data_IF_599795124535
#
_entry.id   IF_599795124535
#
_cell.length_a   1.000
_cell.length_b   1.000
_cell.length_c   1.000
_cell.angle_alpha   90.00
_cell.angle_beta   90.00
_cell.angle_gamma   90.00
#
_symmetry.space_group_name_H-M   'P 1'
#
loop_
_entity.id
_entity.type
_entity.pdbx_description
1 polymer ?
#
# COMPACT_ATOMS: atom_id res chain seq x y z
N UNK A 1 31.18 27.72 46.08
CA UNK A 1 32.51 27.48 44.68
C UNK A 1 31.81 26.13 44.71
N UNK A 2 32.49 25.02 44.83
CA UNK A 2 32.31 23.83 44.84
C UNK A 2 31.43 23.42 43.77
N UNK A 3 29.63 23.96 43.80
CA UNK A 3 28.26 23.89 42.84
C UNK A 3 28.84 24.81 41.65
N UNK A 4 29.32 26.35 41.88
CA UNK A 4 29.73 26.54 40.76
C UNK A 4 30.99 25.89 39.58
N UNK A 5 32.00 25.36 40.29
CA UNK A 5 32.99 24.45 39.92
C UNK A 5 32.12 23.23 38.48
N UNK A 6 31.82 22.87 39.87
CA UNK A 6 31.19 21.74 38.89
C UNK A 6 30.31 21.87 37.31
N UNK A 7 28.90 22.76 37.75
CA UNK A 7 28.45 23.62 36.47
C UNK A 7 29.70 23.79 35.66
N UNK A 8 30.83 24.62 35.89
CA UNK A 8 31.79 24.69 35.03
C UNK A 8 31.96 23.63 34.22
N UNK A 9 32.42 22.32 34.74
CA UNK A 9 33.09 21.46 34.06
C UNK A 9 32.01 20.67 33.55
N UNK A 10 30.95 20.49 33.74
CA UNK A 10 29.62 19.92 33.15
C UNK A 10 29.42 20.66 31.68
N UNK A 11 29.29 21.88 31.96
CA UNK A 11 29.21 22.46 30.65
C UNK A 11 30.45 22.45 29.66
N UNK A 12 31.77 23.01 30.18
CA UNK A 12 33.11 21.98 29.17
C UNK A 12 32.65 21.08 28.45
N UNK A 13 32.21 19.98 28.91
CA UNK A 13 31.87 18.76 28.50
C UNK A 13 31.27 18.65 27.85
N UNK A 14 29.60 19.30 28.18
CA UNK A 14 28.72 19.34 26.94
C UNK A 14 29.26 20.33 25.52
N UNK A 15 29.81 21.15 25.81
CA UNK A 15 30.26 22.15 25.01
C UNK A 15 31.32 20.83 23.81
N UNK A 16 32.16 20.52 24.61
CA UNK A 16 33.12 19.12 23.74
C UNK A 16 32.33 18.12 22.98
N UNK A 17 31.01 17.41 23.46
CA UNK A 17 30.47 16.78 22.89
C UNK A 17 30.06 17.44 21.76
N UNK A 18 29.26 18.71 21.38
CA UNK A 18 28.43 19.24 20.80
C UNK A 18 29.15 19.95 19.99
N UNK A 19 30.89 19.84 19.83
CA UNK A 19 31.92 20.12 19.16
C UNK A 19 32.57 18.97 18.24
N UNK A 20 32.21 17.66 18.88
CA UNK A 20 32.82 15.94 18.43
C UNK A 20 30.94 15.84 17.60
N UNK A 21 30.04 16.35 17.61
CA UNK A 21 28.97 16.24 16.79
C UNK A 21 28.97 16.74 15.93
N UNK A 22 28.95 18.15 16.06
CA UNK A 22 29.49 19.19 14.63
C UNK A 22 30.73 18.72 13.62
N UNK A 23 31.47 18.02 14.12
CA UNK A 23 32.76 17.71 13.24
C UNK A 23 32.13 16.32 12.81
N UNK A 24 31.38 15.63 13.21
CA UNK A 24 30.65 13.95 12.44
C UNK A 24 30.06 14.40 11.69
N UNK A 25 28.77 15.97 12.10
CA UNK A 25 27.91 15.73 11.24
C UNK A 25 28.48 16.38 9.72
N UNK A 26 29.42 17.48 9.90
CA UNK A 26 30.93 18.12 8.69
C UNK A 26 31.35 16.82 7.90
N UNK A 27 31.55 16.37 8.38
CA UNK A 27 32.06 14.85 7.59
C UNK A 27 31.23 14.02 6.95
N UNK A 28 30.49 13.72 7.40
CA UNK A 28 29.18 12.78 7.01
C UNK A 28 28.66 13.70 6.35
N UNK A 29 28.21 15.02 6.08
CA UNK A 29 27.95 15.93 5.04
C UNK A 29 28.68 15.76 4.27
N UNK A 30 29.97 15.88 3.92
CA UNK A 30 31.00 16.29 3.15
C UNK A 30 31.64 14.28 2.32
N UNK A 31 31.14 13.43 2.73
CA UNK A 31 30.95 12.50 2.14
C UNK A 31 29.60 11.95 1.73
N UNK A 32 28.63 12.56 2.15
CA UNK A 32 27.55 12.46 1.21
C UNK A 32 27.51 13.29 -0.54
N UNK A 33 28.11 14.75 0.07
CA UNK A 33 28.52 15.46 -1.29
C UNK A 33 28.94 14.98 -2.32
N UNK A 34 29.87 14.14 -2.03
CA UNK A 34 31.08 13.34 -2.74
C UNK A 34 30.33 12.03 -3.55
N UNK A 35 29.36 11.28 -3.12
CA UNK A 35 29.01 10.32 -3.68
C UNK A 35 27.82 11.05 -4.75
N UNK A 36 27.21 12.43 -4.12
CA UNK A 36 26.07 12.76 -4.99
C UNK A 36 26.94 13.26 -6.51
N UNK A 37 27.79 13.90 -5.97
CA UNK A 37 28.56 14.34 -7.21
C UNK A 37 28.95 13.02 -8.28
N UNK A 38 29.20 12.01 -7.93
CA UNK A 38 29.66 10.53 -8.45
C UNK A 38 28.39 10.23 -9.03
N UNK A 39 27.61 9.81 -7.93
CA UNK A 39 25.90 9.62 -8.81
C UNK A 39 25.46 10.33 -10.11
N UNK A 40 25.66 11.76 -9.85
CA UNK A 40 25.62 13.44 -10.89
C UNK A 40 26.73 12.50 -12.42
N UNK A 41 27.80 12.80 -12.28
CA UNK A 41 28.82 12.13 -13.30
C UNK A 41 27.78 10.55 -13.81
N UNK A 42 27.62 9.37 -13.34
CA UNK A 42 27.34 8.46 -13.71
C UNK A 42 25.59 8.44 -14.32
N UNK A 43 24.83 9.09 -13.52
CA UNK A 43 24.13 9.91 -14.60
C UNK A 43 24.51 10.38 -15.98
N UNK A 44 25.33 11.26 -15.69
CA UNK A 44 25.25 11.94 -17.27
C UNK A 44 26.50 10.82 -18.31
N UNK A 45 26.85 10.17 -17.78
CA UNK A 45 27.73 8.86 -18.87
C UNK A 45 26.72 8.25 -19.02
N UNK A 46 25.75 7.63 -18.46
CA UNK A 46 24.68 6.98 -19.04
C UNK A 46 23.02 7.90 -20.11
N UNK A 47 23.03 8.84 -20.01
CA UNK A 47 22.58 9.46 -21.14
C UNK A 47 23.23 10.05 -21.77
N UNK A 48 24.68 10.30 -21.86
CA UNK A 48 25.25 9.77 -23.24
C UNK A 48 25.42 8.79 -23.77
N UNK A 49 25.22 7.66 -23.14
CA UNK A 49 25.59 6.35 -23.77
C UNK A 49 23.91 5.88 -24.76
N UNK A 50 22.80 6.58 -23.68
CA UNK A 50 21.56 6.39 -24.04
C UNK A 50 21.28 7.22 -25.14
N UNK A 51 21.93 8.19 -25.54
CA UNK A 51 21.55 9.26 -27.13
C UNK A 51 22.46 8.65 -27.81
N UNK A 52 24.01 8.29 -27.61
CA UNK A 52 24.63 7.16 -28.56
C UNK A 52 23.59 5.96 -29.21
N UNK A 53 22.71 5.50 -28.53
CA UNK A 53 22.43 4.29 -28.80
C UNK A 53 21.21 4.85 -29.85
N UNK A 54 20.51 5.84 -29.30
CA UNK A 54 18.82 6.39 -30.13
C UNK A 54 19.62 6.88 -31.33
N UNK A 55 21.03 7.35 -31.50
CA UNK A 55 22.03 7.54 -33.11
C UNK A 55 21.95 6.52 -33.63
N UNK A 56 22.42 5.59 -33.23
CA UNK A 56 22.39 4.24 -34.07
C UNK A 56 20.93 3.80 -34.07
N UNK A 57 20.22 3.38 -33.40
CA UNK A 57 19.15 2.93 -34.36
C UNK A 57 18.55 3.90 -35.42
N UNK A 58 18.33 5.11 -34.99
CA UNK A 58 18.29 6.04 -36.50
C UNK A 58 18.77 5.66 -37.66
N UNK A 59 20.46 5.96 -37.55
CA UNK A 59 21.35 5.08 -38.43
C UNK A 59 20.97 3.87 -38.92
N UNK A 60 20.40 2.88 -38.43
CA UNK A 60 20.11 1.76 -38.68
C UNK A 60 18.58 1.83 -39.37
N UNK A 61 17.93 2.39 -38.82
CA UNK A 61 16.84 2.92 -39.66
C UNK A 61 16.78 3.11 -40.96
N UNK A 62 17.30 4.28 -41.33
CA UNK A 62 17.28 5.00 -42.51
C UNK A 62 18.26 3.71 -43.23
N UNK A 63 19.38 3.38 -43.12
CA UNK A 63 19.61 2.05 -43.56
C UNK A 63 18.93 0.94 -44.54
N UNK A 64 17.88 0.76 -43.09
CA UNK A 64 16.80 0.02 -43.74
C UNK A 64 16.15 0.04 -44.46
N UNK A 65 15.31 1.69 -44.53
CA UNK A 65 14.54 2.28 -45.98
C UNK A 65 15.49 2.55 -46.77
N UNK A 66 16.60 3.12 -47.37
CA UNK A 66 17.41 2.83 -48.77
C UNK A 66 17.33 1.54 -48.97
N UNK A 67 17.94 0.01 -48.23
CA UNK A 67 17.51 -1.08 -48.67
C UNK A 67 16.48 -1.34 -48.91
N UNK A 68 15.07 -1.11 -48.77
CA UNK A 68 14.02 -0.89 -48.70
C UNK A 68 13.51 -0.51 -50.26
N UNK A 69 14.26 0.52 -50.50
CA UNK A 69 13.87 1.58 -52.00
C UNK A 69 14.66 1.02 -52.82
N UNK A 70 15.82 -0.16 -52.66
CA UNK A 70 16.65 -0.62 -53.51
C UNK A 70 15.91 -2.07 -54.40
N UNK A 71 14.73 -2.50 -54.00
CA UNK A 71 14.76 -3.47 -54.66
C UNK A 71 13.61 -2.85 -55.72
N UNK A 72 13.86 -3.48 -57.12
CA UNK A 72 13.41 -2.96 -58.42
C UNK A 72 11.96 -3.91 -58.59
N UNK A 73 10.79 -2.85 -58.60
CA UNK A 73 9.23 -3.32 -58.86
C UNK A 73 9.40 -3.24 -60.47
N UNK A 74 9.24 -4.25 -61.34
CA UNK A 74 9.54 -4.71 -63.21
C UNK A 74 8.71 -5.74 -63.29
N UNK A 75 7.28 -5.07 -64.17
CA UNK A 75 7.00 -6.20 -65.27
C UNK A 75 5.87 -6.83 -64.82
N UNK A 76 4.57 -6.64 -65.24
CA UNK A 76 3.37 -6.85 -65.30
C UNK A 76 2.72 -7.55 -66.86
N UNK A 77 2.32 -8.63 -66.81
CA UNK A 77 1.45 -9.75 -67.54
C UNK A 77 2.31 -10.27 -68.73
N UNK A 78 1.59 -11.34 -69.04
CA UNK A 78 2.27 -12.61 -70.37
C UNK A 78 1.57 -14.01 -70.16
N UNK A 79 0.52 -14.55 -70.54
CA UNK A 79 -0.11 -15.66 -70.57
C UNK A 79 0.48 -16.61 -71.56
N UNK A 80 1.06 -17.89 -70.66
CA UNK A 80 0.84 -18.94 -71.53
C UNK A 80 0.58 -20.21 -70.64
N UNK A 81 0.30 -21.56 -70.93
CA UNK A 81 -0.15 -22.20 -70.31
C UNK A 81 0.84 -23.41 -70.24
N UNK A 82 0.99 -24.52 -69.37
CA UNK A 82 1.03 -25.78 -68.86
C UNK A 82 1.47 -26.38 -67.47
N UNK A 83 0.48 -27.39 -67.09
CA UNK A 83 0.60 -27.47 -65.45
C UNK A 83 1.58 -29.07 -65.20
N UNK A 84 2.35 -28.64 -64.07
CA UNK A 84 2.85 -29.55 -62.78
C UNK A 84 2.86 -29.33 -61.49
N UNK A 85 3.31 -30.19 -60.79
CA UNK A 85 3.38 -29.66 -59.46
C UNK A 85 4.37 -29.20 -58.68
N UNK A 86 4.10 -28.43 -57.97
CA UNK A 86 5.14 -27.84 -57.03
C UNK A 86 5.73 -28.16 -55.60
N UNK A 87 6.74 -28.61 -55.20
CA UNK A 87 7.14 -28.56 -54.09
C UNK A 87 8.67 -27.86 -53.73
N UNK A 88 8.60 -27.13 -53.03
CA UNK A 88 9.78 -26.63 -52.69
C UNK A 88 11.61 -27.15 -52.34
N UNK A 89 12.37 -26.71 -52.82
CA UNK A 89 13.56 -27.16 -52.81
C UNK A 89 14.63 -25.93 -51.44
N UNK A 90 15.72 -26.27 -51.11
CA UNK A 90 16.07 -26.25 -49.70
C UNK A 90 17.55 -25.89 -50.28
N UNK A 91 17.99 -24.41 -49.59
CA UNK A 91 19.87 -24.06 -49.42
C UNK A 91 19.50 -23.51 -48.07
N UNK A 92 21.14 -23.48 -47.42
CA UNK A 92 22.32 -24.38 -47.62
C UNK A 92 23.53 -23.78 -48.22
N UNK A 93 24.67 -23.50 -47.87
CA UNK A 93 25.64 -23.84 -46.42
C UNK A 93 26.59 -23.01 -46.67
N UNK A 94 28.06 -22.58 -46.04
CA UNK A 94 28.47 -23.13 -44.30
C UNK A 94 29.27 -22.57 -43.64
N UNK A 95 29.44 -22.54 -42.60
CA UNK A 95 30.81 -22.49 -41.59
C UNK A 95 31.84 -22.44 -41.71
N UNK A 96 32.51 -21.70 -41.54
CA UNK A 96 34.36 -21.63 -40.98
C UNK A 96 34.70 -20.43 -39.75
N UNK A 97 36.00 -20.85 -39.27
CA UNK A 97 36.12 -21.62 -37.99
C UNK A 97 37.10 -21.31 -36.47
N UNK A 98 36.67 -21.19 -35.37
CA UNK A 98 37.43 -21.15 -34.51
C UNK A 98 38.99 -20.61 -34.14
N UNK A 99 39.35 -19.95 -33.66
CA UNK A 99 40.42 -19.91 -32.27
C UNK A 99 39.98 -19.38 -31.13
N UNK A 100 41.10 -20.02 -29.87
CA UNK A 100 41.03 -20.38 -28.52
C UNK A 100 41.94 -19.65 -27.09
N UNK A 101 41.19 -19.04 -26.20
CA UNK A 101 41.94 -19.49 -24.71
C UNK A 101 43.45 -18.62 -24.67
N UNK A 102 43.43 -18.44 -23.01
CA UNK A 102 42.73 -18.62 -21.61
C UNK A 102 42.46 -17.55 -20.93
N UNK A 103 41.48 -18.12 -19.73
CA UNK A 103 41.00 -17.41 -18.58
C UNK A 103 42.07 -17.80 -17.54
N UNK A 104 42.42 -17.03 -16.27
CA UNK A 104 42.22 -17.90 -15.23
C UNK A 104 41.15 -16.65 -14.56
N UNK A 105 39.65 -17.43 -13.25
CA UNK A 105 39.19 -17.52 -11.94
C UNK A 105 39.01 -15.92 -12.03
N UNK A 106 37.91 -15.52 -11.28
CA UNK A 106 36.86 -16.74 -10.05
C UNK A 106 35.60 -16.25 -9.32
N UNK A 107 34.64 -16.99 -9.12
CA UNK A 107 33.37 -17.17 -8.57
C UNK A 107 32.51 -16.50 -9.38
N UNK A 108 30.94 -16.55 -8.88
CA UNK A 108 30.22 -17.85 -8.37
C UNK A 108 29.32 -18.28 -8.85
N UNK A 109 28.44 -19.65 -8.62
CA UNK A 109 27.36 -20.06 -8.82
C UNK A 109 26.02 -18.66 -8.48
N UNK A 110 25.15 -19.19 -9.59
CA UNK A 110 24.24 -19.88 -10.29
C UNK A 110 23.19 -20.59 -9.90
N UNK A 111 22.19 -20.43 -10.68
CA UNK A 111 20.63 -20.89 -10.11
C UNK A 111 20.04 -21.28 -11.62
N UNK A 112 19.45 -22.28 -11.35
CA UNK A 112 18.56 -23.47 -12.22
C UNK A 112 17.31 -23.56 -12.77
N UNK A 113 16.61 -23.44 -13.69
CA UNK A 113 15.32 -23.60 -13.91
C UNK A 113 14.62 -24.24 -13.37
N UNK A 114 13.42 -24.02 -13.29
CA UNK A 114 11.98 -24.88 -13.72
C UNK A 114 11.39 -24.76 -14.91
N UNK A 115 10.48 -25.96 -15.74
CA UNK A 115 10.19 -25.31 -17.25
C UNK A 115 8.66 -24.96 -17.06
N UNK A 116 7.99 -25.06 -17.90
CA UNK A 116 6.50 -24.32 -17.95
C UNK A 116 5.46 -25.66 -19.30
N UNK A 117 4.58 -26.09 -18.59
CA UNK A 117 3.47 -26.71 -19.90
C UNK A 117 2.09 -26.45 -18.98
N UNK A 118 1.31 -25.97 -20.25
CA UNK A 118 0.57 -26.08 -20.35
C UNK A 118 -1.01 -26.44 -19.12
N UNK A 119 -2.27 -25.52 -19.56
CA UNK A 119 -3.46 -25.82 -20.52
C UNK A 119 -4.71 -24.47 -20.08
N UNK A 120 -4.82 -23.94 -21.03
CA UNK A 120 -6.22 -23.02 -21.44
C UNK A 120 -6.97 -22.69 -20.55
N UNK A 121 -7.45 -20.98 -20.76
CA UNK A 121 -7.17 -20.44 -21.87
C UNK A 121 -8.44 -19.12 -21.71
N UNK A 122 -8.13 -18.21 -22.91
CA UNK A 122 -8.96 -17.61 -23.51
C UNK A 122 -10.10 -16.50 -22.90
N UNK A 123 -9.21 -15.04 -22.95
CA UNK A 123 -9.55 -13.92 -23.11
C UNK A 123 -8.52 -12.89 -24.13
N UNK A 124 -8.22 -12.80 -25.07
CA UNK A 124 -7.59 -11.87 -25.02
C UNK A 124 -8.33 -10.62 -26.36
N UNK A 125 -7.92 -9.43 -25.41
CA UNK A 125 -8.45 -8.12 -26.92
C UNK A 125 -7.37 -7.82 -27.82
N UNK A 126 -7.53 -7.83 -28.82
CA UNK A 126 -6.37 -7.39 -29.65
C UNK A 126 -6.61 -5.95 -30.07
N UNK A 127 -5.31 -5.24 -30.07
CA UNK A 127 -5.00 -4.08 -30.23
C UNK A 127 -6.09 -3.82 -32.43
N UNK A 128 -6.99 -3.32 -31.86
CA UNK A 128 -8.03 -2.55 -33.55
C UNK A 128 -7.24 -1.18 -33.54
N UNK A 129 -6.53 -0.81 -34.90
CA UNK A 129 -5.84 0.07 -35.70
C UNK A 129 -7.35 1.38 -35.55
N UNK A 130 -7.28 2.06 -34.76
CA UNK A 130 -8.79 3.61 -35.28
C UNK A 130 -7.89 4.19 -36.64
N UNK A 131 -8.53 3.73 -37.59
CA UNK A 131 -8.77 4.60 -38.66
C UNK A 131 -8.86 6.30 -39.06
N UNK A 132 -8.95 7.09 -38.74
CA UNK A 132 -9.34 8.55 -38.17
C UNK A 132 -9.54 8.75 -39.79
N UNK A 133 -10.95 8.90 -40.58
CA UNK A 133 -11.41 9.64 -41.90
C UNK A 133 -11.24 10.34 -42.18
N UNK A 134 -10.11 11.10 -42.86
CA UNK A 134 -9.62 12.70 -43.09
C UNK A 134 -10.72 13.17 -44.39
N UNK A 135 -11.24 14.34 -43.64
CA UNK A 135 -12.23 15.33 -44.52
C UNK A 135 -12.29 16.93 -44.10
N UNK A 136 -11.35 17.13 -44.80
CA UNK A 136 -10.51 18.76 -44.41
C UNK A 136 -11.79 19.99 -44.88
N UNK A 137 -12.06 20.83 -44.03
CA UNK A 137 -11.74 22.31 -43.91
C UNK A 137 -11.18 23.51 -43.12
N UNK A 138 -10.33 24.55 -43.37
CA UNK A 138 -9.94 24.89 -42.13
C UNK A 138 -8.66 25.65 -42.38
N UNK A 139 -7.79 26.53 -43.01
CA UNK A 139 -6.13 27.06 -42.82
C UNK A 139 -5.93 27.84 -41.98
N UNK A 140 -5.47 28.12 -41.28
CA UNK A 140 -4.53 28.98 -41.18
C UNK A 140 -2.86 28.45 -40.54
N UNK A 141 -2.09 29.71 -41.19
CA UNK A 141 -1.04 28.90 -41.35
C UNK A 141 0.03 29.65 -40.03
N UNK A 142 0.86 29.42 -39.00
CA UNK A 142 2.02 30.02 -38.46
C UNK A 142 3.09 29.16 -38.53
N UNK A 143 4.67 29.71 -39.03
CA UNK A 143 5.48 28.70 -39.20
C UNK A 143 6.45 29.27 -38.00
N UNK A 144 6.76 27.59 -37.29
CA UNK A 144 7.75 27.73 -35.87
C UNK A 144 8.05 26.14 -35.43
N UNK A 145 9.06 25.79 -35.79
CA UNK A 145 9.54 24.58 -35.09
C UNK A 145 8.48 23.23 -35.73
N UNK A 146 9.40 21.91 -35.90
CA UNK A 146 8.84 20.75 -36.02
C UNK A 146 9.12 19.90 -34.93
N UNK A 147 8.00 19.54 -34.10
CA UNK A 147 7.52 19.30 -33.09
C UNK A 147 6.50 17.36 -33.80
N UNK A 148 7.24 16.87 -32.16
CA UNK A 148 6.28 15.05 -32.94
C UNK A 148 4.87 15.10 -32.72
N UNK A 149 3.94 14.89 -33.90
CA UNK A 149 2.83 15.13 -33.68
C UNK A 149 2.28 14.14 -32.55
N UNK A 150 3.02 13.15 -32.12
CA UNK A 150 2.22 12.32 -31.32
C UNK A 150 2.68 12.52 -29.85
N UNK A 151 3.34 13.67 -29.77
CA UNK A 151 3.36 13.78 -28.23
C UNK A 151 2.43 15.00 -27.81
N UNK A 152 2.34 15.87 -28.75
CA UNK A 152 1.67 16.83 -28.15
C UNK A 152 0.10 16.71 -27.96
N UNK A 153 0.00 15.35 -29.33
CA UNK A 153 -1.26 14.86 -29.50
C UNK A 153 -2.47 13.92 -27.90
N UNK A 154 -0.84 13.68 -27.21
CA UNK A 154 -1.56 12.68 -26.04
C UNK A 154 -1.59 13.81 -25.30
N UNK A 155 -0.46 14.61 -25.10
CA UNK A 155 -0.71 16.21 -23.74
C UNK A 155 -2.32 16.77 -23.68
N UNK A 156 -2.37 17.20 -24.95
CA UNK A 156 -3.84 17.36 -25.42
C UNK A 156 -5.12 16.70 -24.84
N UNK A 157 -4.76 15.35 -25.05
CA UNK A 157 -5.95 13.85 -24.59
C UNK A 157 -5.54 13.84 -23.50
N UNK A 158 -4.80 14.26 -22.79
CA UNK A 158 -4.81 14.25 -21.23
C UNK A 158 -5.15 15.79 -20.78
N UNK A 159 -5.23 16.86 -21.16
CA UNK A 159 -5.53 18.32 -20.76
C UNK A 159 -7.15 18.24 -21.12
N UNK A 160 -7.94 17.71 -22.23
CA UNK A 160 -9.33 17.06 -21.97
C UNK A 160 -10.06 16.18 -21.37
N UNK A 161 -9.26 15.15 -21.10
CA UNK A 161 -9.96 14.09 -19.81
C UNK A 161 -9.64 14.84 -18.09
N UNK A 162 -8.33 15.97 -18.10
CA UNK A 162 -8.28 16.16 -16.68
C UNK A 162 -9.61 17.60 -16.59
N UNK A 163 -10.04 17.95 -17.90
CA UNK A 163 -10.92 19.02 -17.89
C UNK A 163 -12.19 18.19 -17.23
N UNK A 164 -12.74 17.59 -18.02
CA UNK A 164 -13.84 16.82 -17.53
C UNK A 164 -13.97 16.67 -16.17
N UNK A 165 -14.33 17.70 -15.38
CA UNK A 165 -13.77 17.39 -13.68
C UNK A 165 -15.49 16.26 -13.52
N UNK A 166 -16.44 16.90 -13.88
CA UNK A 166 -17.59 15.88 -13.25
C UNK A 166 -17.47 14.72 -13.23
N UNK A 167 -17.51 13.77 -14.53
CA UNK A 167 -17.38 12.50 -15.06
C UNK A 167 -16.12 11.72 -14.35
N UNK A 168 -14.64 12.27 -13.94
CA UNK A 168 -13.44 11.93 -13.84
C UNK A 168 -14.18 12.13 -12.22
N UNK A 169 -14.41 13.05 -11.10
CA UNK A 169 -15.30 12.89 -10.15
C UNK A 169 -16.15 11.62 -9.99
N UNK A 170 -17.05 11.46 -10.64
CA UNK A 170 -17.89 10.45 -10.83
C UNK A 170 -17.34 9.04 -10.96
N UNK A 171 -16.40 8.62 -11.79
CA UNK A 171 -15.89 7.31 -12.05
C UNK A 171 -14.60 7.04 -10.80
N UNK A 172 -14.32 8.16 -9.94
CA UNK A 172 -13.25 7.58 -8.98
C UNK A 172 -13.85 7.47 -7.50
N UNK A 173 -15.49 8.14 -7.78
CA UNK A 173 -15.66 8.51 -6.31
C UNK A 173 -17.07 7.06 -6.26
N UNK A 174 -17.76 6.72 -7.69
CA UNK A 174 -18.60 5.38 -7.56
C UNK A 174 -17.55 4.45 -8.01
N UNK A 175 -16.72 4.45 -8.36
CA UNK A 175 -16.33 3.29 -9.67
C UNK A 175 -14.79 2.68 -8.55
N UNK A 176 -13.75 3.90 -8.42
CA UNK A 176 -12.83 3.66 -7.40
C UNK A 176 -12.87 3.23 -6.13
N UNK A 177 -13.85 4.38 -5.30
CA UNK A 177 -14.10 4.03 -3.82
C UNK A 177 -15.21 3.31 -3.50
N UNK A 178 -17.06 3.70 -3.68
CA UNK A 178 -17.80 2.58 -3.38
C UNK A 178 -18.15 1.80 -3.98
N UNK A 179 -17.70 1.37 -5.07
CA UNK A 179 -17.97 0.48 -5.85
C UNK A 179 -16.44 -1.01 -5.55
N UNK A 180 -15.85 -0.42 -4.93
CA UNK A 180 -14.76 -1.05 -4.92
C UNK A 180 -14.47 -2.65 -4.00
N UNK A 181 -14.19 -3.71 -4.82
CA UNK A 181 -13.86 -4.77 -4.16
C UNK A 181 -12.89 -5.19 -2.69
N UNK A 182 -12.38 -4.74 -1.79
CA UNK A 182 -11.86 -4.90 -0.92
C UNK A 182 -11.13 -6.21 -0.70
N UNK A 183 -9.77 -6.67 -1.39
CA UNK A 183 -9.31 -7.65 -1.27
C UNK A 183 -9.02 -8.59 0.10
N UNK A 184 -9.96 -9.72 0.34
CA UNK A 184 -9.43 -10.08 1.45
C UNK A 184 -8.78 -10.73 2.30
N UNK A 185 -8.12 -10.21 3.54
CA UNK A 185 -7.17 -10.44 4.25
C UNK A 185 -6.61 -12.00 4.24
N UNK A 186 -7.64 -13.29 4.25
CA UNK A 186 -7.51 -14.54 3.90
C UNK A 186 -7.32 -14.99 2.92
N UNK A 187 -7.17 -14.10 1.54
CA UNK A 187 -6.56 -14.88 0.59
C UNK A 187 -5.44 -15.78 0.40
N UNK A 188 -5.34 -16.27 -0.68
CA UNK A 188 -3.74 -17.32 -0.84
C UNK A 188 -3.56 -17.32 -2.33
N UNK A 189 -2.95 -16.31 -2.65
CA UNK A 189 -1.80 -15.70 -1.87
C UNK A 189 -2.48 -14.54 -1.20
N UNK A 190 -1.90 -13.83 -0.56
CA UNK A 190 -1.88 -13.06 0.31
C UNK A 190 -2.10 -11.47 -0.65
N UNK A 191 -3.06 -10.75 -0.56
CA UNK A 191 -2.91 -9.47 -1.25
C UNK A 191 -1.69 -8.69 -1.35
N UNK A 192 -1.17 -8.66 -2.28
CA UNK A 192 0.11 -7.43 -2.67
C UNK A 192 -0.25 -6.05 -2.23
N UNK A 193 0.91 -5.70 -1.83
CA UNK A 193 0.59 -3.89 -1.43
C UNK A 193 0.22 -3.39 -2.61
N UNK A 194 0.53 -3.59 -3.67
CA UNK A 194 0.29 -2.83 -5.07
C UNK A 194 -1.84 -3.59 -4.95
N UNK A 195 -1.95 -4.35 -4.82
CA UNK A 195 -3.47 -4.68 -4.63
C UNK A 195 -3.88 -4.44 -3.68
N UNK A 196 -3.90 -3.52 -2.56
CA UNK A 196 -4.04 -2.76 -1.51
C UNK A 196 -4.11 -1.69 -1.74
N UNK A 197 -2.76 -0.66 -2.02
CA UNK A 197 -2.71 1.03 -2.32
C UNK A 197 -2.92 1.20 -3.64
N UNK A 198 -3.38 0.37 -4.53
CA UNK A 198 -3.86 1.05 -6.09
C UNK A 198 -4.89 2.01 -5.50
N UNK A 199 -6.06 2.17 -5.09
CA UNK A 199 -7.08 3.51 -4.92
C UNK A 199 -5.99 4.64 -4.67
N UNK A 200 -5.11 4.31 -3.85
CA UNK A 200 -4.17 5.80 -3.36
C UNK A 200 -3.28 5.98 -4.35
N UNK A 201 -2.62 5.25 -5.25
CA UNK A 201 -1.81 5.36 -6.19
C UNK A 201 -2.60 6.35 -7.44
N UNK A 202 -3.88 5.93 -7.79
CA UNK A 202 -4.63 6.31 -8.55
C UNK A 202 -4.62 7.55 -8.57
N UNK A 203 -5.28 7.67 -7.16
CA UNK A 203 -5.85 9.44 -6.42
C UNK A 203 -4.54 9.73 -6.75
N UNK A 204 -3.22 9.74 -6.52
CA UNK A 204 -2.30 10.45 -6.40
C UNK A 204 -1.60 10.66 -7.48
N UNK A 205 -1.55 9.86 -8.58
CA UNK A 205 -1.78 9.93 -10.09
C UNK A 205 -2.47 11.38 -10.83
N UNK A 206 -3.49 10.98 -10.69
CA UNK A 206 -4.69 11.94 -11.03
C UNK A 206 -4.68 13.07 -10.33
N UNK A 207 -4.03 13.21 -9.27
CA UNK A 207 -3.46 14.69 -8.06
C UNK A 207 -2.26 15.08 -8.75
N UNK A 208 -1.44 14.40 -9.02
CA UNK A 208 0.03 15.05 -9.73
C UNK A 208 -0.16 15.31 -11.36
N UNK A 209 -1.31 15.01 -12.02
CA UNK A 209 -1.22 15.32 -13.49
C UNK A 209 -1.84 17.06 -13.47
N UNK A 210 -2.89 17.21 -12.50
CA UNK A 210 -3.92 18.06 -12.22
C UNK A 210 -2.92 19.44 -11.46
N UNK A 211 -1.64 18.77 -10.82
CA UNK A 211 -0.98 19.48 -10.66
C UNK A 211 0.20 20.18 -11.29
N UNK A 212 0.45 18.85 -12.41
CA UNK A 212 1.69 18.88 -13.40
C UNK A 212 0.55 20.01 -14.27
N UNK A 213 -0.30 20.62 -14.88
CA UNK A 213 -1.08 20.69 -15.99
C UNK A 213 -1.76 22.06 -15.25
N UNK A 214 -1.58 22.32 -14.06
CA UNK A 214 -2.36 23.87 -13.41
C UNK A 214 -3.25 23.71 -12.72
N UNK A 215 -3.98 22.71 -12.82
CA UNK A 215 -5.46 22.11 -12.64
C UNK A 215 -5.52 22.49 -10.91
N UNK A 216 -5.28 23.08 -10.23
CA UNK A 216 -5.12 23.76 -9.24
C UNK A 216 -6.37 23.71 -8.13
N UNK A 217 -7.70 24.21 -8.76
CA UNK A 217 -8.85 24.86 -7.92
C UNK A 217 -9.53 23.18 -8.60
N UNK A 218 -9.31 22.69 -9.32
CA UNK A 218 -10.13 21.67 -9.56
C UNK A 218 -9.40 20.19 -8.99
N UNK A 219 -8.33 20.09 -8.64
CA UNK A 219 -7.88 19.34 -7.83
C UNK A 219 -7.75 19.36 -5.86
N UNK A 220 -7.85 21.07 -6.02
CA UNK A 220 -9.03 20.87 -4.34
C UNK A 220 -10.21 20.30 -4.38
N UNK A 221 -11.01 20.10 -5.26
CA UNK A 221 -12.19 19.51 -5.53
C UNK A 221 -12.31 17.91 -5.53
N UNK A 222 -11.70 18.03 -6.25
CA UNK A 222 -11.35 16.39 -6.75
C UNK A 222 -10.59 15.85 -5.22
N UNK A 223 -9.45 16.29 -4.45
CA UNK A 223 -9.62 15.87 -3.16
C UNK A 223 -10.31 15.97 -1.89
N UNK A 224 -11.64 16.97 -2.11
CA UNK A 224 -12.52 17.00 -1.21
C UNK A 224 -13.63 15.95 -1.29
N UNK A 225 -13.72 15.43 -2.54
CA UNK A 225 -15.02 14.90 -3.22
C UNK A 225 -14.31 13.51 -2.86
N UNK A 226 -13.10 13.13 -2.97
CA UNK A 226 -12.34 11.53 -2.65
C UNK A 226 -12.61 11.37 -1.32
N UNK A 227 -11.89 12.71 -0.62
CA UNK A 227 -11.65 12.22 1.16
C UNK A 227 -13.02 12.18 1.58
N UNK A 228 -14.18 13.10 1.45
CA UNK A 228 -15.39 12.73 2.36
C UNK A 228 -16.03 11.18 1.43
N UNK A 229 -15.67 10.92 0.59
CA UNK A 229 -16.39 9.89 -0.54
C UNK A 229 -15.63 7.98 0.54
N UNK A 230 -14.54 8.49 0.73
CA UNK A 230 -13.22 7.71 1.58
C UNK A 230 -14.40 7.57 3.26
N UNK A 231 -14.59 8.98 3.54
CA UNK A 231 -15.14 9.06 4.98
C UNK A 231 -16.35 8.08 4.80
N UNK A 232 -17.78 8.39 3.58
CA UNK A 232 -18.68 7.83 3.79
C UNK A 232 -18.10 6.74 3.31
N UNK A 233 -17.57 6.04 2.51
CA UNK A 233 -17.42 3.89 2.56
C UNK A 233 -16.87 3.74 4.07
N UNK A 234 -15.98 3.93 4.26
CA UNK A 234 -15.57 3.83 6.19
C UNK A 234 -17.22 3.53 6.96
N UNK A 235 -17.83 4.91 6.95
CA UNK A 235 -18.79 5.46 8.41
C UNK A 235 -19.59 4.72 7.82
N UNK A 236 -20.12 3.95 6.93
CA UNK A 236 -21.63 3.44 6.45
C UNK A 236 -21.38 1.60 6.86
N UNK A 237 -20.11 1.11 7.40
CA UNK A 237 -19.98 -0.27 8.14
C UNK A 237 -19.99 -0.35 9.67
N UNK A 238 -20.55 -1.07 10.24
CA UNK A 238 -20.53 -1.32 11.42
C UNK A 238 -20.10 -3.62 12.02
N UNK A 239 -19.89 -3.75 12.86
CA UNK A 239 -20.13 -5.18 13.58
C UNK A 239 -18.77 -5.73 12.91
N UNK A 240 -19.18 -6.83 11.90
CA UNK A 240 -17.67 -7.43 11.20
C UNK A 240 -17.15 -6.56 10.05
N UNK A 241 -18.39 -6.28 9.16
CA UNK A 241 -18.21 -5.98 8.22
C UNK A 241 -17.25 -4.88 7.99
N UNK A 242 -17.32 -3.53 9.25
CA UNK A 242 -16.15 -2.95 9.34
C UNK A 242 -14.80 -2.95 9.45
N UNK A 243 -14.70 -3.97 9.80
CA UNK A 243 -13.04 -4.78 9.81
C UNK A 243 -12.16 -4.32 8.95
N UNK A 244 -12.56 -4.66 7.94
CA UNK A 244 -11.57 -4.84 6.41
C UNK A 244 -11.53 -3.18 5.73
N UNK A 245 -12.80 -2.49 5.69
CA UNK A 245 -12.68 -1.31 4.86
C UNK A 245 -12.12 -0.12 6.16
N UNK A 246 -12.11 -0.32 7.39
CA UNK A 246 -11.40 0.70 8.40
C UNK A 246 -10.28 0.06 7.78
N UNK A 247 -9.07 -0.92 8.14
CA UNK A 247 -7.77 -0.96 8.35
C UNK A 247 -7.42 -0.76 6.32
N UNK A 248 -8.41 -1.04 5.50
CA UNK A 248 -8.03 -0.49 3.84
C UNK A 248 -8.20 0.75 3.53
N UNK A 249 -9.02 1.27 4.02
CA UNK A 249 -8.82 2.87 3.82
C UNK A 249 -8.07 3.89 4.63
N UNK A 250 -7.40 3.12 5.99
CA UNK A 250 -6.59 3.37 7.05
C UNK A 250 -5.07 3.44 6.00
N UNK A 251 -5.04 2.83 5.76
CA UNK A 251 -3.55 2.54 4.78
C UNK A 251 -3.77 3.30 3.61
N UNK A 252 -4.87 3.62 2.52
CA UNK A 252 -4.87 4.42 1.59
C UNK A 252 -4.75 6.34 1.83
N UNK A 253 -5.00 6.28 2.81
CA UNK A 253 -5.04 7.57 2.93
C UNK A 253 -3.61 7.57 3.42
N UNK A 254 -3.68 7.16 4.60
CA UNK A 254 -2.00 7.14 5.00
C UNK A 254 -0.90 7.25 3.70
N UNK A 255 -0.86 6.64 2.70
CA UNK A 255 -0.75 6.59 1.48
C UNK A 255 -0.64 7.73 0.59
N UNK A 256 -1.92 8.26 0.56
CA UNK A 256 -2.37 9.43 0.27
C UNK A 256 -1.64 10.82 0.80
N UNK A 257 -1.71 10.96 2.01
CA UNK A 257 -1.02 12.00 2.97
C UNK A 257 0.72 11.56 3.03
N UNK A 258 1.24 9.93 3.07
CA UNK A 258 2.65 10.24 2.41
C UNK A 258 3.15 10.73 1.21
N UNK A 259 2.31 11.23 -0.01
CA UNK A 259 2.90 11.38 -1.19
C UNK A 259 2.48 12.48 -1.11
N UNK A 260 1.43 13.36 -0.29
CA UNK A 260 1.17 14.86 -0.17
C UNK A 260 2.74 15.73 0.60
N UNK A 261 3.12 14.97 1.66
CA UNK A 261 4.46 15.07 2.12
C UNK A 261 5.77 15.23 1.20
N UNK A 262 5.57 14.33 0.41
CA UNK A 262 6.79 14.19 -0.67
C UNK A 262 6.53 15.38 -2.06
N UNK A 263 5.32 15.46 -2.33
CA UNK A 263 5.30 16.80 -3.37
C UNK A 263 5.67 18.14 -2.62
N UNK A 264 5.20 18.26 -0.91
CA UNK A 264 5.74 19.25 -0.48
C UNK A 264 7.10 19.63 -0.20
N UNK A 265 8.16 18.36 -0.25
CA UNK A 265 9.66 18.35 -0.22
C UNK A 265 9.93 18.92 -1.68
N UNK A 266 9.11 18.08 -2.94
CA UNK A 266 9.32 17.98 -4.12
C UNK A 266 9.55 19.75 -4.75
N UNK A 267 8.55 20.36 -4.30
CA UNK A 267 8.34 21.95 -4.95
C UNK A 267 8.83 22.75 -4.19
N UNK A 268 9.30 22.83 -2.56
CA UNK A 268 10.20 23.70 -2.07
C UNK A 268 11.64 23.53 -2.68
N UNK A 269 12.22 22.39 -2.62
CA UNK A 269 13.60 21.80 -3.39
C UNK A 269 12.99 22.57 -4.88
N UNK A 270 12.40 23.06 -6.01
CA UNK A 270 12.45 24.05 -6.64
C UNK A 270 12.48 25.37 -6.82
N UNK A 271 11.96 25.46 -5.66
CA UNK A 271 12.15 26.82 -5.15
C UNK A 271 11.11 28.01 -6.26
N UNK A 272 9.50 27.62 -6.59
CA UNK A 272 8.69 28.21 -7.28
C UNK A 272 8.12 29.26 -6.11
N UNK A 273 8.03 30.54 -6.44
CA UNK A 273 7.44 31.27 -5.78
C UNK A 273 5.83 31.27 -5.96
N UNK A 274 5.18 29.98 -5.43
CA UNK A 274 3.97 29.86 -6.04
C UNK A 274 3.01 29.79 -5.12
N UNK A 275 2.38 30.91 -4.38
CA UNK A 275 1.67 30.74 -2.91
C UNK A 275 0.24 30.03 -2.96
N UNK A 276 0.05 29.78 -4.41
CA UNK A 276 -1.44 28.86 -4.56
C UNK A 276 -1.08 27.76 -4.61
N UNK A 277 -0.13 27.33 -4.60
CA UNK A 277 0.32 25.34 -4.31
C UNK A 277 0.76 25.61 -2.81
N UNK A 278 1.26 26.24 -2.17
CA UNK A 278 2.10 25.98 -0.42
C UNK A 278 0.78 25.92 -0.11
N UNK A 279 -0.25 26.63 0.11
CA UNK A 279 -1.53 27.16 0.49
C UNK A 279 -2.67 25.73 0.00
N UNK A 280 -2.63 25.02 -1.06
CA UNK A 280 -3.30 23.80 -1.40
C UNK A 280 -2.52 22.59 -0.53
N UNK A 281 -1.29 22.61 -0.64
CA UNK A 281 -0.60 21.85 0.08
C UNK A 281 -0.69 21.33 1.57
N UNK A 282 -1.00 22.78 2.49
CA UNK A 282 -1.16 23.03 3.47
C UNK A 282 -2.54 22.44 4.10
N UNK A 283 -3.54 22.92 3.02
CA UNK A 283 -5.22 22.67 3.39
C UNK A 283 -5.16 21.15 2.92
N UNK A 284 -4.62 20.37 2.29
CA UNK A 284 -4.72 19.39 1.49
C UNK A 284 -4.31 18.08 2.68
N UNK A 285 -2.92 18.68 3.29
CA UNK A 285 -2.17 18.00 3.89
C UNK A 285 -3.17 18.00 5.73
N UNK A 286 -3.91 19.27 6.18
CA UNK A 286 -4.27 18.97 6.73
C UNK A 286 -5.78 18.46 6.66
N UNK A 287 -6.54 18.35 5.95
CA UNK A 287 -7.66 17.39 5.42
C UNK A 287 -7.37 16.05 5.62
N UNK A 288 -6.09 15.62 5.01
CA UNK A 288 -5.95 13.97 4.87
C UNK A 288 -5.40 13.44 6.35
N UNK A 289 -4.95 14.55 7.67
CA UNK A 289 -4.67 14.22 9.10
C UNK A 289 -5.75 14.09 9.17
N UNK A 290 -7.19 15.03 9.14
CA UNK A 290 -8.44 14.87 9.59
C UNK A 290 -8.94 13.72 9.21
N UNK A 291 -8.99 13.35 7.85
CA UNK A 291 -9.67 12.06 7.69
C UNK A 291 -8.74 10.69 8.12
N UNK A 292 -7.80 10.93 8.10
CA UNK A 292 -7.16 9.42 8.86
C UNK A 292 -7.77 9.58 10.11
N UNK A 293 -7.38 10.47 11.62
CA UNK A 293 -8.03 10.87 12.55
C UNK A 293 -9.19 9.95 12.76
N UNK A 294 -10.33 10.61 11.86
CA UNK A 294 -11.64 10.08 11.68
C UNK A 294 -11.94 8.74 11.39
N UNK A 295 -10.88 8.27 10.16
CA UNK A 295 -11.20 6.95 9.82
C UNK A 295 -11.22 5.95 11.30
N UNK A 296 -9.60 6.54 11.55
CA UNK A 296 -8.93 5.37 12.59
C UNK A 296 -9.96 5.71 14.22
N UNK A 297 -10.30 7.05 14.31
CA UNK A 297 -11.27 7.40 15.73
C UNK A 297 -12.39 6.23 15.22
N UNK A 298 -13.42 6.59 14.35
CA UNK A 298 -14.42 5.61 14.14
C UNK A 298 -14.50 3.94 13.64
N UNK A 299 -13.72 3.63 13.17
CA UNK A 299 -13.39 2.23 13.05
C UNK A 299 -12.63 1.50 14.48
N UNK A 300 -12.05 2.28 15.67
CA UNK A 300 -11.73 1.43 16.56
C UNK A 300 -12.82 1.64 17.69
N UNK A 301 -13.70 2.89 17.52
CA UNK A 301 -15.24 2.72 18.24
C UNK A 301 -15.92 2.06 18.08
N UNK A 302 -15.68 1.40 16.65
CA UNK A 302 -16.73 0.29 16.26
C UNK A 302 -16.36 -0.95 17.10
N UNK A 303 -14.99 -1.29 16.35
CA UNK A 303 -14.25 -2.64 17.59
C UNK A 303 -14.35 -2.86 18.73
N UNK A 304 -14.08 -1.65 19.79
CA UNK A 304 -14.59 -1.44 20.85
C UNK A 304 -16.08 -1.96 21.42
N UNK A 305 -16.76 -1.26 20.79
CA UNK A 305 -18.57 -1.48 20.99
C UNK A 305 -18.71 -2.93 20.73
N UNK A 306 -18.09 -3.86 19.79
CA UNK A 306 -18.30 -5.19 19.25
C UNK A 306 -17.23 -5.73 20.34
N UNK A 307 -16.16 -5.80 20.64
CA UNK A 307 -15.61 -6.13 21.64
C UNK A 307 -16.15 -6.06 23.49
N UNK A 308 -16.67 -5.28 23.79
CA UNK A 308 -17.04 -5.36 25.04
C UNK A 308 -18.44 -5.64 25.33
N UNK A 309 -19.06 -5.94 23.98
CA UNK A 309 -20.35 -7.17 24.24
C UNK A 309 -20.11 -8.61 24.43
N UNK A 310 -18.46 -8.79 24.24
CA UNK A 310 -17.85 -10.60 23.98
C UNK A 310 -17.14 -10.56 25.58
N UNK A 311 -16.59 -9.52 25.78
CA UNK A 311 -15.66 -9.71 27.14
C UNK A 311 -16.22 -10.11 28.46
N UNK A 312 -17.17 -10.03 29.00
CA UNK A 312 -18.08 -10.30 29.96
C UNK A 312 -18.29 -12.05 29.90
N UNK A 313 -19.78 -12.17 28.90
CA UNK A 313 -19.33 -13.33 28.52
C UNK A 313 -18.42 -14.64 27.82
N UNK A 314 -17.71 -13.95 27.45
CA UNK A 314 -16.32 -14.56 27.15
C UNK A 314 -15.19 -15.06 27.79
N UNK A 315 -15.03 -14.05 28.83
CA UNK A 315 -13.95 -14.74 29.78
C UNK A 315 -14.57 -14.67 31.19
N UNK A 316 -15.22 -14.27 31.61
CA UNK A 316 -16.00 -14.21 32.81
C UNK A 316 -16.62 -15.49 33.09
N UNK A 317 -18.03 -15.11 32.46
CA UNK A 317 -19.09 -16.37 31.95
C UNK A 317 -18.95 -17.66 31.60
N UNK A 318 -18.03 -17.83 30.10
CA UNK A 318 -17.67 -19.25 29.73
C UNK A 318 -16.68 -20.15 30.80
N UNK A 319 -16.99 -21.44 30.27
CA UNK A 319 -15.88 -22.21 31.38
C UNK A 319 -15.44 -23.24 30.49
N UNK A 320 -14.16 -22.70 29.51
CA UNK A 320 -13.73 -23.63 28.62
C UNK A 320 -12.93 -24.70 28.92
N UNK A 321 -12.59 -24.84 30.55
CA UNK A 321 -12.30 -25.94 31.01
C UNK A 321 -13.15 -27.43 31.02
N UNK A 322 -13.22 -28.05 30.61
CA UNK A 322 -13.74 -29.51 30.39
C UNK A 322 -14.02 -29.84 32.25
N UNK A 323 -15.09 -30.40 33.05
CA UNK A 323 -14.65 -31.15 33.90
C UNK A 323 -14.81 -30.23 35.27
N UNK A 324 -14.26 -28.68 35.17
CA UNK A 324 -14.36 -27.72 35.81
C UNK A 324 -15.48 -26.77 35.94
N UNK A 325 -16.77 -27.36 35.30
CA UNK A 325 -17.70 -26.76 35.06
C UNK A 325 -18.40 -26.08 36.81
N UNK A 326 -19.09 -25.51 37.36
CA UNK A 326 -19.56 -25.04 38.12
C UNK A 326 -21.00 -24.45 38.08
N UNK A 327 -21.89 -25.18 38.35
CA UNK A 327 -23.34 -24.52 38.68
C UNK A 327 -23.59 -23.22 39.09
N UNK A 328 -24.06 -22.21 38.42
CA UNK A 328 -24.84 -21.06 39.29
C UNK A 328 -26.15 -21.05 39.59
N UNK A 329 -25.72 -21.08 41.04
CA UNK A 329 -26.98 -21.29 42.30
C UNK A 329 -28.65 -20.40 41.85
N UNK A 330 -28.18 -19.24 40.96
CA UNK A 330 -29.53 -18.81 40.99
C UNK A 330 -30.16 -18.56 39.14
N UNK A 331 -30.19 -19.97 38.81
CA UNK A 331 -30.85 -20.36 37.39
C UNK A 331 -32.05 -21.14 37.82
N UNK A 332 -32.60 -20.90 39.27
CA UNK A 332 -33.35 -21.36 39.73
C UNK A 332 -35.18 -21.96 38.83
N UNK A 333 -35.28 -20.57 38.24
CA UNK A 333 -36.19 -20.59 36.93
C UNK A 333 -36.04 -20.90 35.14
N UNK A 334 -35.06 -21.72 35.01
CA UNK A 334 -34.30 -21.98 34.11
C UNK A 334 -34.64 -23.43 33.69
N UNK A 335 -35.67 -24.17 34.69
CA UNK A 335 -35.77 -25.70 34.20
C UNK A 335 -36.94 -26.12 33.47
N UNK A 336 -37.69 -24.83 33.78
CA UNK A 336 -39.16 -24.95 33.28
C UNK A 336 -39.31 -25.01 31.25
N UNK A 337 -38.01 -24.64 31.04
CA UNK A 337 -38.01 -24.31 29.67
C UNK A 337 -36.06 -25.08 29.20
N UNK A 338 -36.47 -25.41 27.59
CA UNK A 338 -34.80 -26.06 27.30
C UNK A 338 -34.33 -24.77 27.00
N UNK A 339 -34.12 -23.70 27.56
CA UNK A 339 -33.22 -22.35 26.88
C UNK A 339 -31.78 -22.93 27.17
N UNK A 340 -30.68 -22.58 26.14
CA UNK A 340 -29.30 -23.44 25.72
C UNK A 340 -28.72 -21.99 26.62
N UNK A 341 -28.27 -22.98 27.68
CA UNK A 341 -27.43 -22.09 28.81
C UNK A 341 -26.08 -21.69 28.46
N UNK A 342 -25.94 -21.81 27.33
CA UNK A 342 -24.46 -21.34 26.83
C UNK A 342 -24.49 -19.76 26.94
N UNK A 343 -23.12 -18.82 27.50
CA UNK A 343 -22.69 -17.42 27.17
C UNK A 343 -23.01 -17.07 25.61
N UNK A 344 -23.42 -15.74 25.45
CA UNK A 344 -23.31 -15.06 24.73
C UNK A 344 -22.55 -15.35 23.25
N UNK A 345 -21.01 -15.14 23.85
CA UNK A 345 -20.17 -15.31 23.41
C UNK A 345 -19.05 -16.45 24.05
N UNK A 346 -17.75 -16.96 23.51
CA UNK A 346 -16.95 -17.42 23.53
C UNK A 346 -16.11 -17.33 23.75
N UNK A 347 -14.44 -17.78 24.29
CA UNK A 347 -13.27 -17.00 24.00
C UNK A 347 -12.71 -17.72 22.59
N UNK A 348 -13.29 -18.36 22.10
CA UNK A 348 -13.23 -18.50 20.48
C UNK A 348 -13.75 -17.45 19.50
N UNK A 349 -14.85 -16.66 19.53
CA UNK A 349 -15.56 -15.47 19.47
C UNK A 349 -14.74 -14.39 19.48
N UNK A 350 -14.06 -14.13 20.59
CA UNK A 350 -12.86 -13.02 21.14
C UNK A 350 -11.82 -12.93 20.51
N UNK A 351 -11.14 -14.18 20.38
CA UNK A 351 -9.90 -14.20 19.89
C UNK A 351 -9.84 -14.64 18.28
N UNK A 352 -11.04 -14.80 18.23
CA UNK A 352 -11.52 -14.90 16.37
C UNK A 352 -11.46 -13.61 15.78
N UNK A 353 -12.16 -11.87 16.47
CA UNK A 353 -12.01 -11.16 16.65
C UNK A 353 -10.70 -10.23 16.50
N UNK A 354 -10.14 -10.29 17.27
CA UNK A 354 -8.21 -10.12 17.88
C UNK A 354 -7.72 -10.40 16.77
N UNK A 355 -8.04 -11.89 15.90
CA UNK A 355 -7.16 -12.69 14.84
C UNK A 355 -7.17 -11.89 13.64
N UNK A 356 -9.09 -11.11 13.42
CA UNK A 356 -8.96 -10.85 12.09
C UNK A 356 -9.14 -9.44 11.98
N UNK A 357 -8.71 -8.84 13.11
CA UNK A 357 -8.45 -7.14 12.88
C UNK A 357 -6.93 -7.29 12.85
N UNK A 358 -6.12 -8.09 13.48
CA UNK A 358 -4.78 -7.89 13.27
C UNK A 358 -4.43 -8.54 11.75
N UNK A 359 -4.95 -9.49 11.55
CA UNK A 359 -4.42 -10.04 10.01
C UNK A 359 -5.19 -9.36 8.97
N UNK A 360 -6.34 -8.37 8.88
CA UNK A 360 -6.60 -7.10 8.69
C UNK A 360 -5.49 -5.95 8.16
N UNK A 361 -4.87 -5.76 9.42
CA UNK A 361 -4.11 -4.33 9.45
C UNK A 361 -2.68 -4.87 8.67
N UNK A 362 -2.41 -6.16 8.68
CA UNK A 362 -1.23 -6.87 8.47
C UNK A 362 -0.92 -7.37 6.48
N UNK A 363 -2.13 -7.41 6.71
CA UNK A 363 -2.44 -7.84 4.77
C UNK A 363 -2.79 -6.64 4.10
N UNK A 364 -3.07 -5.32 4.82
CA UNK A 364 -3.44 -4.15 4.34
C UNK A 364 -2.39 -3.14 4.78
N UNK A 365 -0.88 -3.84 5.09
CA UNK A 365 0.26 -3.04 4.78
C UNK A 365 0.68 -1.66 6.16
N UNK A 366 -0.61 -1.88 7.06
CA UNK A 366 -0.33 -1.08 8.13
C UNK A 366 0.62 -0.90 9.11
N UNK A 367 1.14 0.02 9.59
CA UNK A 367 2.65 0.38 10.30
C UNK A 367 2.92 -0.55 11.44
N UNK A 368 3.73 -1.45 11.84
CA UNK A 368 3.57 -2.41 13.11
C UNK A 368 3.25 -1.28 14.75
N UNK A 369 3.43 0.04 14.45
CA UNK A 369 3.39 0.58 15.65
C UNK A 369 2.02 1.69 15.37
N UNK A 370 1.12 1.05 14.63
CA UNK A 370 -0.22 1.35 14.45
C UNK A 370 -0.94 0.37 15.08
N UNK A 371 -0.47 -0.97 14.53
CA UNK A 371 -0.86 -2.33 15.16
C UNK A 371 -0.84 -2.17 16.29
N UNK A 372 0.51 -2.39 16.79
CA UNK A 372 1.00 -2.39 17.95
C UNK A 372 0.05 -1.51 19.12
N UNK A 373 -0.76 -0.20 18.97
CA UNK A 373 -1.46 0.63 19.16
C UNK A 373 -2.76 0.39 19.64
N UNK A 374 -3.19 -0.44 18.43
CA UNK A 374 -4.82 -0.64 18.33
C UNK A 374 -4.33 -2.19 19.09
N UNK A 375 -3.88 -3.14 19.19
CA UNK A 375 -4.56 -4.42 19.48
C UNK A 375 -3.82 -4.03 21.06
N UNK A 376 -3.02 -3.05 21.97
CA UNK A 376 -2.86 -2.83 23.05
C UNK A 376 -3.97 -2.24 23.83
N UNK A 377 -5.00 -1.13 23.02
CA UNK A 377 -5.95 -0.41 23.47
C UNK A 377 -6.96 -1.80 23.35
N UNK A 378 -7.07 -2.14 22.67
CA UNK A 378 -8.14 -3.14 22.69
C UNK A 378 -8.21 -4.18 23.79
N UNK A 379 -6.90 -4.87 24.21
CA UNK A 379 -6.49 -5.42 25.38
C UNK A 379 -6.83 -4.50 27.02
N UNK A 380 -6.34 -3.26 26.51
CA UNK A 380 -6.95 -2.41 27.98
C UNK A 380 -8.13 -2.77 27.96
N UNK A 381 -9.32 -2.51 26.82
CA UNK A 381 -10.22 -2.56 27.03
C UNK A 381 -10.97 -3.93 27.93
N UNK A 382 -10.29 -4.99 27.30
CA UNK A 382 -10.55 -6.11 28.13
C UNK A 382 -9.76 -6.31 29.38
N UNK A 383 -9.10 -5.63 29.92
CA UNK A 383 -8.16 -5.82 31.30
C UNK A 383 -9.38 -5.18 32.14
N UNK A 384 -9.43 -3.95 31.57
CA UNK A 384 -10.62 -2.91 32.70
C UNK A 384 -11.84 -4.09 32.86
N UNK A 385 -12.48 -3.76 31.70
CA UNK A 385 -13.77 -4.20 31.55
C UNK A 385 -14.05 -5.76 32.25
N UNK A 386 -13.60 -6.81 32.31
CA UNK A 386 -13.12 -7.67 32.85
C UNK A 386 -12.98 -7.74 34.17
N UNK A 387 -11.85 -6.76 34.97
CA UNK A 387 -11.69 -6.60 36.21
C UNK A 387 -12.69 -5.67 37.04
N UNK A 388 -13.38 -4.92 36.32
CA UNK A 388 -14.29 -4.35 37.18
C UNK A 388 -15.69 -4.94 36.90
N UNK A 389 -16.29 -5.98 36.24
CA UNK A 389 -17.64 -6.64 35.93
C UNK A 389 -17.19 -8.00 37.33
N UNK A 390 -15.71 -8.56 37.48
CA UNK A 390 -15.45 -8.99 38.60
C UNK A 390 -15.28 -8.73 40.05
N UNK A 391 -15.41 -7.58 40.50
CA UNK A 391 -15.16 -6.75 41.52
C UNK A 391 -16.81 -6.68 41.64
N UNK A 392 -17.55 -6.43 41.05
CA UNK A 392 -18.85 -5.95 41.44
C UNK A 392 -19.55 -7.45 42.00
N UNK A 393 -19.27 -9.02 41.12
CA UNK A 393 -20.14 -10.19 41.46
C UNK A 393 -20.23 -10.46 42.65
N UNK A 394 -20.94 -10.30 43.51
CA UNK A 394 -20.98 -10.93 44.79
C UNK A 394 -21.55 -12.71 44.49
N UNK A 395 -20.90 -13.29 45.32
CA UNK A 395 -21.17 -15.09 45.28
C UNK A 395 -21.05 -15.66 44.29
N UNK A 396 -19.80 -14.80 42.75
CA UNK A 396 -19.51 -15.58 41.89
C UNK A 396 -17.93 -16.06 42.20
N UNK A 397 -17.31 -15.39 42.94
CA UNK A 397 -15.74 -16.31 42.60
C UNK A 397 -15.45 -17.03 43.84
N UNK A 398 -15.07 -18.27 43.23
CA UNK A 398 -14.78 -19.38 43.79
C UNK A 398 -13.30 -20.06 43.02
N UNK A 399 -12.74 -20.99 43.43
CA UNK A 399 -11.10 -21.58 43.09
C UNK A 399 -11.64 -22.08 41.59
N UNK A 400 -13.09 -22.60 41.15
CA UNK A 400 -13.28 -23.27 40.28
C UNK A 400 -13.41 -22.47 38.85
N UNK A 401 -14.35 -21.09 39.53
CA UNK A 401 -14.32 -19.79 38.89
C UNK A 401 -12.85 -18.80 38.46
N UNK A 402 -12.25 -19.25 39.18
CA UNK A 402 -10.56 -18.36 39.16
C UNK A 402 -9.78 -18.99 38.37
N UNK A 403 -9.91 -20.57 38.34
CA UNK A 403 -9.03 -21.24 37.35
C UNK A 403 -9.66 -21.24 36.04
N UNK A 404 -10.52 -21.16 35.42
CA UNK A 404 -11.84 -21.35 34.75
C UNK A 404 -11.40 -19.75 33.76
N UNK A 405 -11.42 -18.69 34.43
CA UNK A 405 -11.01 -17.13 34.10
C UNK A 405 -9.63 -16.91 34.13
N UNK A 406 -8.90 -17.75 34.89
CA UNK A 406 -6.99 -17.56 34.60
C UNK A 406 -6.89 -18.74 33.17
N UNK A 407 -7.54 -19.64 33.26
CA UNK A 407 -7.37 -20.11 31.84
C UNK A 407 -7.71 -19.34 30.40
N UNK A 408 -9.31 -18.41 30.44
CA UNK A 408 -9.56 -17.62 29.66
C UNK A 408 -8.40 -16.73 29.56
N UNK A 409 -7.91 -16.14 30.64
CA UNK A 409 -7.27 -15.06 30.45
C UNK A 409 -5.44 -15.51 29.71
N UNK A 410 -5.18 -16.69 30.01
CA UNK A 410 -3.85 -18.00 29.27
C UNK A 410 -3.90 -18.11 27.94
N UNK A 411 -5.18 -18.24 27.85
CA UNK A 411 -5.43 -17.98 25.92
C UNK A 411 -5.22 -16.68 25.64
N UNK A 412 -5.65 -15.59 26.19
CA UNK A 412 -5.29 -14.54 25.30
C UNK A 412 -3.63 -14.07 25.83
N UNK A 413 -2.96 -14.13 26.93
CA UNK A 413 -1.67 -13.84 26.68
C UNK A 413 -0.71 -15.28 25.63
N UNK A 414 -1.65 -16.33 25.86
CA UNK A 414 -0.52 -17.08 24.57
C UNK A 414 -1.01 -16.97 22.90
N UNK A 415 -1.84 -15.49 22.76
CA UNK A 415 -2.46 -15.11 21.70
C UNK A 415 -1.45 -13.80 21.76
N UNK A 416 -1.09 -12.89 22.05
CA UNK A 416 -0.07 -12.56 22.31
C UNK A 416 1.37 -12.33 22.10
N UNK A 417 1.61 -13.63 22.78
CA UNK A 417 2.90 -14.03 22.44
C UNK A 417 2.84 -14.29 20.88
N UNK A 418 2.04 -15.22 20.68
CA UNK A 418 2.11 -15.58 19.18
C UNK A 418 1.91 -14.45 18.17
N UNK A 419 1.71 -13.08 18.36
CA UNK A 419 1.74 -11.98 17.34
C UNK A 419 3.30 -10.86 17.56
N UNK A 420 3.62 -10.88 18.66
CA UNK A 420 4.80 -10.11 19.08
C UNK A 420 4.01 -9.52 19.76
N UNK A 421 3.35 -8.98 20.38
CA UNK A 421 2.56 -8.24 21.74
C UNK A 421 2.63 -8.36 22.85
N UNK A 422 3.91 -7.47 23.52
CA UNK A 422 4.19 -7.75 24.73
C UNK A 422 3.14 -6.80 25.73
N UNK A 423 3.30 -5.72 25.29
CA UNK A 423 2.34 -4.59 26.03
C UNK A 423 1.04 -4.91 26.25
N UNK A 424 0.31 -5.83 25.08
CA UNK A 424 -0.97 -6.07 25.43
C UNK A 424 -1.11 -7.14 26.33
N UNK A 425 0.29 -7.94 26.62
CA UNK A 425 -0.13 -8.73 28.41
C UNK A 425 0.16 -7.74 29.19
N UNK A 426 0.78 -6.75 29.25
CA UNK A 426 0.31 -5.94 30.75
C UNK A 426 -0.62 -5.49 30.98
N UNK A 427 -1.52 -5.01 29.56
CA UNK A 427 -2.77 -4.93 30.04
C UNK A 427 -3.86 -5.84 30.80
N UNK A 428 -3.38 -6.52 30.88
CA UNK A 428 -3.99 -8.13 31.61
C UNK A 428 -3.64 -8.02 33.08
N UNK A 429 -2.83 -7.68 33.44
CA UNK A 429 -1.93 -8.28 35.17
C UNK A 429 -2.89 -7.69 36.04
N UNK A 430 -4.18 -6.68 35.57
CA UNK A 430 -4.78 -7.02 36.73
C UNK A 430 -5.78 -8.06 37.02
N UNK A 431 -5.79 -9.21 36.15
CA UNK A 431 -6.98 -10.01 36.20
C UNK A 431 -6.00 -11.20 37.01
N UNK A 432 -4.80 -11.18 36.59
CA UNK A 432 -3.82 -11.94 37.01
C UNK A 432 -3.34 -11.87 38.51
N UNK A 433 -3.53 -10.95 39.18
CA UNK A 433 -3.37 -11.24 40.59
C UNK A 433 -3.45 -12.05 41.58
N UNK A 434 -3.32 -13.67 41.61
CA UNK A 434 -2.59 -14.20 43.01
C UNK A 434 -1.94 -15.30 42.71
N UNK A 435 -0.39 -15.33 42.17
CA UNK A 435 0.36 -16.25 43.02
C UNK A 435 1.46 -15.75 43.95
N UNK A 436 1.02 -15.93 45.19
CA UNK A 436 2.11 -15.34 46.88
C UNK A 436 1.00 -16.25 47.60
#
# INVERSE_FOLDING_TARGET
MSKLQQNHSDAQAMIKRLQEEEKASRESIRSTNQELERLQQLNTEAENEKASLRQQIVDLEEQLEVAKRVIPANGLNGDQQNGGPIQPPANGLINLVSSKKPKPKRRSAGAEKIDIDRFSGAYNPRPVSMAIPSSAMGRQHFSGNAFSPGLDSVEVELENLLSEEEDLNEEVTMGLIRNLKIPLPSSTPPPTEKEVLFPAYLINLVTSEMWNNGFVKESERFLANVMQSIQQEVMQHDGDDAINPGAFWLSNVHEMLSFVFLAEDWYEAQKTDNFEYDRLLEIVKHDLESLEFNIYHTWMKVLKKKLYKMIVPAIIESQSLPGFVTSETNRFLGKLLPSNNNPAYSMDNLLSLLNNVYKAMKAFYLEDSIITQTVTELLRLVGVTAFNDLLMRRNFLSWKRGLQINYNITRIEEWCKSHDMPEGTLQLEHLMVRKT
#
